data_IF_351253433162
#
_entry.id   IF_351253433162
#
_cell.length_a   1.000
_cell.length_b   1.000
_cell.length_c   1.000
_cell.angle_alpha   90.00
_cell.angle_beta   90.00
_cell.angle_gamma   90.00
#
_symmetry.space_group_name_H-M   'P 1'
#
loop_
_entity.id
_entity.type
_entity.pdbx_description
1 polymer ?
#
# COMPACT_ATOMS: atom_id res chain seq x y z
N UNK A 1 -4.15 -15.16 8.93
CA UNK A 1 -2.75 -15.08 9.14
C UNK A 1 -2.28 -15.02 10.66
N UNK A 2 -1.46 -15.58 10.89
CA UNK A 2 -1.08 -14.87 12.10
C UNK A 2 0.24 -14.12 11.98
N UNK A 3 0.07 -12.87 12.80
CA UNK A 3 1.12 -11.97 12.18
C UNK A 3 2.47 -12.40 13.38
N UNK A 4 1.90 -12.83 14.17
CA UNK A 4 2.23 -13.17 15.91
C UNK A 4 3.75 -13.76 15.52
N UNK A 5 3.56 -15.01 14.69
CA UNK A 5 5.08 -16.01 14.70
C UNK A 5 5.98 -15.75 13.67
N UNK A 6 5.34 -14.24 13.11
CA UNK A 6 7.19 -13.54 12.15
C UNK A 6 7.07 -12.15 12.70
N UNK A 7 6.89 -11.78 13.29
CA UNK A 7 6.53 -10.02 13.80
C UNK A 7 6.61 -10.00 15.26
N UNK A 8 7.54 -9.38 16.03
CA UNK A 8 7.85 -8.96 17.05
C UNK A 8 6.69 -7.46 17.61
N UNK A 9 5.85 -7.16 18.56
CA UNK A 9 5.25 -5.57 18.63
C UNK A 9 5.98 -4.91 18.16
N UNK A 10 7.20 -4.84 18.55
CA UNK A 10 8.06 -3.53 18.20
C UNK A 10 8.57 -3.75 17.33
N UNK A 11 8.46 -4.54 16.16
CA UNK A 11 8.80 -4.76 14.89
C UNK A 11 7.80 -3.88 14.25
N UNK A 12 6.27 -4.81 14.71
CA UNK A 12 5.31 -4.20 13.74
C UNK A 12 5.09 -2.89 14.40
N UNK A 13 5.45 -2.24 15.54
CA UNK A 13 5.27 -1.02 15.90
C UNK A 13 6.01 0.10 14.99
N UNK A 14 7.64 -0.25 15.05
CA UNK A 14 8.75 0.51 13.89
C UNK A 14 8.50 0.54 12.86
N UNK A 15 7.68 -0.44 11.85
CA UNK A 15 8.15 -0.36 10.84
C UNK A 15 6.50 0.23 9.82
N UNK A 16 5.19 0.32 11.15
CA UNK A 16 4.32 1.18 10.89
C UNK A 16 4.62 2.46 11.02
N UNK A 17 5.59 2.80 11.60
CA UNK A 17 5.89 4.36 12.06
C UNK A 17 7.07 5.25 10.83
N UNK A 18 7.65 4.20 10.63
CA UNK A 18 8.68 4.54 9.46
C UNK A 18 7.85 4.36 8.15
N UNK A 19 6.98 4.04 7.89
CA UNK A 19 5.85 4.02 6.68
C UNK A 19 5.23 4.78 7.09
N UNK A 20 4.95 5.02 8.06
CA UNK A 20 4.01 6.29 8.39
C UNK A 20 4.80 8.00 7.50
N UNK A 21 6.05 7.63 8.29
CA UNK A 21 7.15 8.71 8.22
C UNK A 21 7.32 9.04 6.28
N UNK A 22 7.33 7.97 5.78
CA UNK A 22 7.37 7.92 4.13
C UNK A 22 5.78 8.05 3.62
N UNK A 23 4.60 8.12 4.12
CA UNK A 23 3.84 8.63 3.56
C UNK A 23 3.32 10.14 3.57
N UNK A 24 4.48 10.88 4.67
CA UNK A 24 4.56 12.40 4.32
C UNK A 24 5.33 12.75 3.47
N UNK A 25 6.79 12.07 2.95
CA UNK A 25 7.28 12.28 1.68
C UNK A 25 6.45 11.91 0.30
N UNK A 26 5.66 10.56 0.33
CA UNK A 26 4.99 11.01 -0.53
C UNK A 26 3.94 11.82 -0.76
N UNK A 27 2.99 12.15 0.75
CA UNK A 27 2.18 13.39 0.29
C UNK A 27 3.07 15.12 -0.13
N UNK A 28 4.27 15.10 0.63
CA UNK A 28 4.68 16.45 -0.08
C UNK A 28 5.01 16.05 -1.75
N UNK A 29 5.59 14.99 -1.83
CA UNK A 29 5.76 14.66 -3.59
C UNK A 29 4.79 14.77 -4.26
N UNK A 30 3.81 14.58 -3.89
CA UNK A 30 2.31 14.38 -4.74
C UNK A 30 1.73 15.97 -4.34
N UNK A 31 1.76 16.21 -3.34
CA UNK A 31 1.51 17.99 -3.46
C UNK A 31 2.23 18.82 -4.57
N UNK A 32 3.40 18.54 -4.40
CA UNK A 32 4.42 19.59 -5.69
C UNK A 32 4.07 18.99 -7.17
N UNK A 33 3.49 17.80 -7.46
CA UNK A 33 3.34 17.48 -8.63
C UNK A 33 1.95 17.62 -8.99
N UNK A 34 1.06 17.59 -8.26
CA UNK A 34 -0.61 18.06 -8.89
C UNK A 34 -0.43 19.33 -8.69
N UNK A 35 0.56 20.23 -8.41
CA UNK A 35 0.38 21.57 -7.84
C UNK A 35 1.08 21.90 -9.40
N UNK A 36 1.93 21.85 -10.03
CA UNK A 36 2.80 21.52 -11.12
C UNK A 36 2.04 21.85 -12.38
N UNK A 37 1.01 20.88 -12.50
CA UNK A 37 -0.10 19.83 -12.67
C UNK A 37 -1.19 20.91 -13.18
N UNK A 38 -1.15 21.85 -12.38
CA UNK A 38 -2.31 22.54 -12.23
C UNK A 38 -3.91 21.58 -11.67
N UNK A 39 -3.95 20.69 -11.15
CA UNK A 39 -4.81 19.93 -11.32
C UNK A 39 -6.01 20.90 -10.34
N UNK A 40 -7.41 20.36 -10.69
CA UNK A 40 -8.55 21.42 -10.12
C UNK A 40 -9.05 20.86 -8.73
N UNK A 41 -8.59 19.91 -8.41
CA UNK A 41 -8.56 19.50 -6.54
C UNK A 41 -7.55 18.53 -6.31
N UNK A 42 -6.50 19.30 -5.75
CA UNK A 42 -5.62 18.32 -5.35
C UNK A 42 -5.94 17.58 -4.39
N UNK A 43 -6.91 17.99 -3.47
CA UNK A 43 -6.99 17.21 -2.01
C UNK A 43 -8.02 15.85 -2.39
N UNK A 44 -8.71 15.91 -3.49
CA UNK A 44 -9.22 14.72 -3.97
C UNK A 44 -8.29 13.63 -4.86
N UNK A 45 -7.58 13.64 -5.28
CA UNK A 45 -6.42 13.24 -6.45
C UNK A 45 -5.12 12.95 -5.74
N UNK A 46 -4.91 13.27 -4.32
CA UNK A 46 -3.55 13.03 -3.77
C UNK A 46 -3.63 11.68 -3.25
N UNK A 47 -4.38 11.33 -3.15
CA UNK A 47 -4.77 9.52 -2.37
C UNK A 47 -4.06 8.97 -3.29
N UNK A 48 -3.83 9.26 -4.60
CA UNK A 48 -3.03 8.56 -5.89
C UNK A 48 -1.48 8.50 -5.80
N UNK A 49 -1.03 9.15 -4.67
CA UNK A 49 0.11 9.02 -3.93
C UNK A 49 1.17 8.76 -2.78
N UNK A 50 -0.47 8.88 -2.30
CA UNK A 50 -0.51 8.53 -0.83
C UNK A 50 -0.73 6.91 0.29
N UNK A 51 -1.53 6.30 -0.88
CA UNK A 51 -1.95 5.13 -0.39
C UNK A 51 -1.52 3.98 -1.86
N UNK A 52 -0.53 3.36 -1.94
CA UNK A 52 -0.05 2.67 -2.82
C UNK A 52 -0.87 1.48 -2.45
N UNK A 53 -0.54 0.40 -3.21
CA UNK A 53 -1.10 -0.75 -3.61
C UNK A 53 -0.79 -1.86 -2.97
N UNK A 54 0.48 -1.82 -1.71
CA UNK A 54 0.57 -2.48 -0.83
C UNK A 54 0.15 -3.29 -0.07
N UNK A 55 -1.48 -3.38 -0.18
CA UNK A 55 -2.10 -4.91 0.30
C UNK A 55 -2.24 -6.23 -0.98
N UNK A 56 -2.57 -5.39 -2.62
CA UNK A 56 -3.17 -6.57 -3.48
C UNK A 56 -1.98 -6.61 -4.24
N UNK A 57 -0.87 -5.77 -4.31
CA UNK A 57 0.33 -6.19 -5.05
C UNK A 57 1.76 -6.59 -3.79
N UNK A 58 2.14 -5.45 -2.48
CA UNK A 58 3.35 -5.29 -2.39
C UNK A 58 3.30 -6.79 -0.82
N UNK A 59 2.16 -6.95 -0.68
CA UNK A 59 1.80 -8.45 0.02
C UNK A 59 2.72 -9.64 -1.02
N UNK A 60 1.97 -9.47 -1.62
CA UNK A 60 2.58 -11.10 -2.13
C UNK A 60 4.12 -11.04 -2.89
N UNK A 61 4.31 -9.65 -3.46
CA UNK A 61 6.00 -9.55 -3.80
C UNK A 61 6.71 -9.72 -2.56
N UNK A 62 6.13 -9.26 -1.89
CA UNK A 62 7.26 -9.31 -0.24
C UNK A 62 7.23 -10.97 0.12
N UNK A 63 6.67 -11.42 0.26
CA UNK A 63 6.31 -13.09 0.43
C UNK A 63 7.23 -13.77 -0.33
N UNK A 64 7.16 -13.45 -2.03
CA UNK A 64 8.33 -14.36 -3.13
C UNK A 64 9.45 -14.04 -2.72
N UNK A 65 9.72 -12.80 -2.79
CA UNK A 65 10.90 -12.03 -1.99
C UNK A 65 11.65 -12.68 -0.92
N UNK A 66 11.01 -12.18 0.15
CA UNK A 66 11.59 -12.89 1.78
C UNK A 66 11.07 -13.93 2.47
N UNK A 67 10.02 -14.60 1.98
CA UNK A 67 9.14 -15.72 1.80
C UNK A 67 8.34 -15.05 3.56
N UNK A 68 8.40 -16.19 4.52
CA UNK A 68 7.21 -15.65 5.47
C UNK A 68 7.61 -14.53 6.69
N UNK A 69 8.82 -13.97 6.56
CA UNK A 69 9.46 -13.05 7.49
C UNK A 69 8.98 -11.73 6.41
N UNK A 70 9.20 -11.35 5.37
CA UNK A 70 8.82 -10.50 4.44
C UNK A 70 7.04 -10.36 4.49
N UNK A 71 6.60 -11.36 4.53
CA UNK A 71 5.13 -11.17 4.64
C UNK A 71 4.79 -10.70 5.81
N UNK A 72 5.15 -10.74 6.72
CA UNK A 72 5.34 -10.16 8.31
C UNK A 72 5.29 -8.87 8.14
N UNK A 73 6.49 -8.41 7.85
CA UNK A 73 6.50 -7.16 7.55
C UNK A 73 5.55 -6.21 6.76
N UNK A 74 5.16 -6.62 5.51
CA UNK A 74 4.62 -6.05 4.35
C UNK A 74 3.20 -6.20 5.29
N UNK A 75 2.92 -7.55 5.73
CA UNK A 75 1.34 -7.21 6.57
C UNK A 75 0.92 -6.17 7.13
N UNK A 76 2.33 -5.53 8.28
CA UNK A 76 2.45 -4.50 9.01
C UNK A 76 2.01 -3.16 8.38
N UNK A 77 2.66 -2.73 7.05
CA UNK A 77 2.75 -1.55 6.74
C UNK A 77 1.66 -1.90 6.17
N UNK A 78 0.85 -3.32 5.45
CA UNK A 78 -0.22 -2.52 4.65
C UNK A 78 -1.68 -2.56 5.43
N UNK A 79 -1.94 -2.88 6.52
CA UNK A 79 -2.41 -2.35 8.13
C UNK A 79 -2.69 -1.01 7.84
N UNK A 80 -1.26 -0.55 8.17
CA UNK A 80 -1.56 0.82 8.05
C UNK A 80 -2.15 1.31 7.16
N UNK A 81 -2.04 1.35 5.07
CA UNK A 81 -2.46 1.80 4.29
C UNK A 81 -4.06 1.14 4.36
N UNK A 82 -4.42 -0.05 4.60
CA UNK A 82 -5.81 -0.23 4.96
C UNK A 82 -6.75 0.70 5.62
N UNK A 83 -6.18 0.97 6.66
CA UNK A 83 -6.89 1.67 7.56
C UNK A 83 -6.84 3.16 7.44
N UNK A 84 -5.69 3.98 6.73
CA UNK A 84 -5.94 5.32 5.53
C UNK A 84 -6.84 5.26 4.39
N UNK A 85 -6.66 4.33 4.23
CA UNK A 85 -7.52 4.32 3.33
C UNK A 85 -9.24 4.50 3.66
N UNK A 86 -9.37 4.00 4.38
CA UNK A 86 -11.02 3.84 5.79
C UNK A 86 -11.32 5.27 6.32
N UNK A 87 -10.08 5.05 6.14
CA UNK A 87 -9.80 7.02 7.47
C UNK A 87 -9.84 8.62 6.23
N UNK A 88 -8.51 8.66 6.01
CA UNK A 88 -8.29 9.70 5.75
C UNK A 88 -8.40 9.56 3.70
N UNK A 89 -8.45 8.11 3.21
CA UNK A 89 -9.03 8.42 1.75
C UNK A 89 -10.32 8.35 1.57
N UNK A 90 -11.35 8.31 2.78
CA UNK A 90 -12.69 8.37 2.56
C UNK A 90 -12.33 10.16 2.75
N UNK A 91 -12.07 10.88 4.08
CA UNK A 91 -12.44 12.10 4.22
C UNK A 91 -11.70 12.99 2.84
N UNK A 92 -10.45 12.49 2.47
CA UNK A 92 -10.54 13.50 0.95
C UNK A 92 -10.67 13.34 0.53
N UNK A 93 -11.61 12.00 -0.18
CA UNK A 93 -12.83 12.11 -1.21
C UNK A 93 -14.15 12.87 -0.86
N UNK A 94 -14.31 12.83 0.46
CA UNK A 94 -15.88 12.96 0.52
C UNK A 94 -15.83 14.51 1.24
N UNK A 95 -14.89 14.77 1.55
CA UNK A 95 -14.78 16.06 2.81
C UNK A 95 -15.30 16.29 3.77
N UNK A 96 -15.68 14.96 4.01
CA UNK A 96 -16.39 14.84 5.59
C UNK A 96 -16.20 13.41 6.36
N UNK A 97 -15.91 13.47 7.41
CA UNK A 97 -15.36 12.58 8.19
C UNK A 97 -16.17 11.62 8.59
N UNK A 98 -16.31 10.32 8.17
CA UNK A 98 -17.63 9.42 8.68
C UNK A 98 -16.87 8.15 9.54
N UNK A 99 -16.75 8.54 10.76
CA UNK A 99 -16.36 7.17 11.57
C UNK A 99 -16.94 5.70 11.73
N UNK A 100 -18.50 5.59 10.97
CA UNK A 100 -19.23 4.62 11.04
C UNK A 100 -18.38 3.55 9.33
N UNK A 101 -17.71 4.72 8.62
CA UNK A 101 -17.14 3.84 7.18
C UNK A 101 -15.97 2.82 8.07
N UNK A 102 -15.48 3.13 9.22
CA UNK A 102 -14.16 2.07 9.20
C UNK A 102 -14.74 1.57 10.02
N UNK A 103 -15.90 1.47 11.18
CA UNK A 103 -16.33 0.90 12.16
C UNK A 103 -17.02 -0.75 11.08
N UNK A 104 -17.72 -0.14 10.33
CA UNK A 104 -18.04 -1.33 9.38
C UNK A 104 -17.54 -2.02 8.00
N UNK A 105 -15.93 -2.21 8.16
CA UNK A 105 -14.95 -1.87 7.94
C UNK A 105 -14.15 -3.55 8.02
N UNK A 106 -14.48 -5.00 7.87
CA UNK A 106 -14.36 -6.11 8.41
C UNK A 106 -12.72 -6.04 8.61
N UNK A 107 -11.96 -5.47 7.78
CA UNK A 107 -10.04 -5.51 7.84
C UNK A 107 -10.13 -4.35 8.99
N UNK A 108 -10.98 -3.49 9.61
CA UNK A 108 -10.71 -2.67 10.74
C UNK A 108 -10.44 -3.88 12.32
N UNK A 109 -11.81 -4.98 12.31
CA UNK A 109 -11.43 -6.08 13.02
C UNK A 109 -10.06 -7.23 12.95
N UNK A 110 -10.53 -7.21 11.84
CA UNK A 110 -8.97 -8.27 11.36
C UNK A 110 -7.78 -7.46 12.26
N UNK A 111 -7.04 -6.38 11.87
CA UNK A 111 -6.07 -5.77 12.07
C UNK A 111 -6.20 -5.15 13.74
N UNK A 112 -7.39 -4.73 14.17
CA UNK A 112 -7.30 -4.98 15.68
C UNK A 112 -7.31 -6.66 16.53
N UNK A 113 -7.63 -7.19 15.95
CA UNK A 113 -7.51 -8.85 16.80
C UNK A 113 -6.18 -9.27 16.24
N UNK A 114 -5.35 -9.02 15.31
CA UNK A 114 -4.08 -8.98 15.18
C UNK A 114 -3.22 -8.41 16.39
N UNK A 115 -3.28 -7.18 15.63
CA UNK A 115 -2.78 -6.18 17.29
C UNK A 115 -2.57 -6.81 18.31
N UNK A 116 -4.14 -7.14 18.87
CA UNK A 116 -4.28 -7.29 20.42
C UNK A 116 -3.54 -8.86 20.21
N UNK A 117 -3.56 -9.92 19.50
CA UNK A 117 -2.60 -11.40 19.80
C UNK A 117 -1.12 -10.84 19.96
N UNK A 118 -1.01 -10.09 19.03
CA UNK A 118 0.89 -9.64 19.14
C UNK A 118 1.07 -8.93 20.13
N UNK A 119 0.70 -7.87 21.21
CA UNK A 119 1.12 -7.02 21.90
C UNK A 119 0.59 -7.97 23.25
N UNK A 120 -0.51 -8.80 23.24
CA UNK A 120 -0.49 -9.63 24.34
C UNK A 120 0.60 -11.29 24.12
N UNK A 121 1.22 -10.83 23.67
CA UNK A 121 1.69 -12.45 23.06
C UNK A 121 0.99 -13.74 23.19
N UNK A 122 -0.11 -13.48 22.62
CA UNK A 122 -1.27 -15.12 23.17
C UNK A 122 -0.67 -15.91 22.10
N UNK A 123 -0.77 -16.98 22.34
CA UNK A 123 -0.79 -18.59 21.32
C UNK A 123 -2.23 -18.67 20.62
N UNK A 124 -1.63 -19.24 19.31
CA UNK A 124 -2.40 -19.67 18.57
C UNK A 124 -2.64 -20.93 18.51
N UNK A 125 -3.56 -21.83 18.56
CA UNK A 125 -3.52 -23.10 18.84
C UNK A 125 -3.07 -23.60 16.53
N UNK A 126 -2.08 -24.51 16.56
CA UNK A 126 -1.47 -24.72 15.64
C UNK A 126 -2.52 -25.32 14.46
N UNK A 127 -4.11 -25.68 14.36
CA UNK A 127 -4.90 -25.82 13.50
C UNK A 127 -5.53 -24.36 12.88
N UNK A 128 -5.45 -23.68 13.65
CA UNK A 128 -5.66 -21.94 13.19
C UNK A 128 -4.80 -21.61 12.53
N UNK A 129 -3.29 -21.28 13.24
CA UNK A 129 -2.24 -21.05 12.27
C UNK A 129 -1.99 -21.63 11.11
N UNK A 130 -2.24 -22.94 10.66
CA UNK A 130 -2.06 -23.80 9.37
C UNK A 130 -3.79 -23.57 8.56
N UNK A 131 -4.53 -23.13 9.43
CA UNK A 131 -6.25 -22.66 8.27
C UNK A 131 -5.86 -21.87 7.63
N UNK A 132 -5.55 -20.18 8.65
CA UNK A 132 -5.19 -18.57 8.32
C UNK A 132 -4.21 -18.86 7.06
N UNK A 133 -2.84 -20.12 7.05
CA UNK A 133 -1.60 -20.10 6.58
C UNK A 133 -2.58 -20.04 5.14
N UNK A 134 -3.00 -21.50 4.82
CA UNK A 134 -3.61 -21.89 3.54
C UNK A 134 -4.57 -20.73 2.78
N UNK A 135 -5.39 -19.89 4.03
CA UNK A 135 -6.26 -18.93 3.05
C UNK A 135 -5.36 -17.93 2.86
N UNK A 136 -4.11 -18.04 3.50
CA UNK A 136 -3.27 -16.45 2.84
C UNK A 136 -3.05 -16.93 1.65
N UNK A 137 -2.22 -18.26 1.25
CA UNK A 137 -2.21 -18.47 -0.31
C UNK A 137 -3.40 -18.39 -1.23
N UNK A 138 -4.23 -18.99 -0.59
CA UNK A 138 -5.36 -19.25 -1.90
C UNK A 138 -5.95 -17.46 -1.86
N UNK A 139 -6.22 -16.20 -0.66
CA UNK A 139 -6.28 -15.54 -1.23
C UNK A 139 -5.07 -14.56 -1.40
N UNK A 140 -4.38 -14.78 -1.84
CA UNK A 140 -2.81 -14.10 -2.97
C UNK A 140 -3.24 -14.19 -4.14
N UNK A 141 -4.04 -15.54 -4.13
CA UNK A 141 -4.16 -15.73 -5.95
C UNK A 141 -5.64 -15.19 -6.48
N UNK A 142 -5.91 -15.05 -5.58
CA UNK A 142 -7.71 -14.51 -6.55
C UNK A 142 -7.75 -13.18 -6.00
N UNK A 143 -7.01 -12.48 -5.12
CA UNK A 143 -6.30 -10.91 -5.03
C UNK A 143 -5.88 -10.86 -5.97
N UNK A 144 -4.47 -11.32 -6.68
CA UNK A 144 -4.04 -10.61 -7.95
C UNK A 144 -4.86 -10.81 -9.40
N UNK A 145 -5.83 -12.16 -8.98
CA UNK A 145 -7.06 -11.93 -10.40
C UNK A 145 -7.98 -10.95 -10.47
N UNK A 146 -8.67 -10.88 -9.19
CA UNK A 146 -9.39 -9.11 -9.17
C UNK A 146 -8.59 -8.50 -9.39
N UNK A 147 -7.48 -8.32 -8.82
CA UNK A 147 -7.05 -6.90 -9.61
C UNK A 147 -6.39 -6.83 -11.06
N UNK A 148 -6.42 -7.82 -11.49
CA UNK A 148 -6.41 -8.25 -13.00
C UNK A 148 -7.44 -7.84 -13.91
N UNK A 149 -8.55 -8.39 -13.39
CA UNK A 149 -9.83 -7.94 -13.88
C UNK A 149 -10.43 -6.50 -13.50
N UNK A 150 -10.12 -5.83 -12.47
CA UNK A 150 -10.05 -4.88 -12.35
C UNK A 150 -9.54 -3.71 -13.16
N UNK A 151 -8.36 -3.86 -13.39
CA UNK A 151 -7.84 -2.89 -14.62
C UNK A 151 -8.67 -2.98 -15.98
N UNK A 152 -8.61 -4.04 -15.68
CA UNK A 152 -9.25 -3.94 -17.39
C UNK A 152 -11.08 -3.51 -17.43
N UNK A 153 -11.21 -2.52 -16.47
CA UNK A 153 -12.61 -1.68 -16.51
C UNK A 153 -12.21 -0.44 -16.29
N UNK A 154 -10.98 -0.18 -16.11
CA UNK A 154 -10.26 1.48 -15.90
C UNK A 154 -9.67 1.74 -17.55
N UNK A 155 -10.52 3.08 -17.46
CA UNK A 155 -10.06 3.37 -18.84
C UNK A 155 -9.07 4.77 -18.71
N UNK A 156 -8.50 4.72 -19.16
CA UNK A 156 -7.67 6.46 -19.06
C UNK A 156 -7.88 7.49 -20.45
N UNK A 157 -8.33 8.55 -19.73
CA UNK A 157 -8.32 9.97 -20.07
C UNK A 157 -7.81 11.12 -20.18
N UNK A 158 -6.69 10.93 -19.46
CA UNK A 158 -5.62 12.01 -19.43
C UNK A 158 -4.29 11.22 -19.17
N UNK A 159 -3.69 10.61 -20.81
CA UNK A 159 -2.41 10.20 -20.53
C UNK A 159 -1.38 10.82 -19.79
N UNK A 160 -1.20 12.05 -20.33
CA UNK A 160 0.08 13.06 -19.96
C UNK A 160 0.04 13.04 -18.66
N UNK A 161 -0.71 13.69 -17.87
CA UNK A 161 -0.78 13.72 -16.65
C UNK A 161 -0.86 12.54 -15.59
N UNK A 162 -1.64 11.32 -16.21
CA UNK A 162 -0.91 10.37 -15.52
C UNK A 162 -0.03 9.70 -15.47
N UNK A 163 1.38 9.74 -16.71
CA UNK A 163 2.54 9.67 -17.20
C UNK A 163 2.93 10.09 -15.64
N UNK A 164 2.86 11.94 -15.29
CA UNK A 164 3.79 12.39 -14.43
C UNK A 164 3.35 11.93 -12.87
N UNK A 165 2.23 12.00 -13.02
CA UNK A 165 2.06 11.14 -11.50
C UNK A 165 2.38 9.73 -11.19
N UNK A 166 1.94 9.36 -11.85
CA UNK A 166 2.64 7.79 -12.08
C UNK A 166 4.42 7.76 -12.18
N UNK A 167 5.38 8.54 -12.72
CA UNK A 167 6.66 8.60 -12.30
C UNK A 167 6.68 9.12 -10.87
N UNK A 168 5.92 10.39 -10.30
CA UNK A 168 6.23 10.59 -8.69
C UNK A 168 5.49 9.17 -8.11
N UNK A 169 4.98 8.34 -8.22
CA UNK A 169 4.59 7.16 -7.62
C UNK A 169 5.79 6.24 -7.49
N UNK A 170 5.68 5.67 -8.71
CA UNK A 170 6.56 4.39 -8.64
C UNK A 170 7.97 4.82 -9.57
N UNK A 171 8.55 5.74 -9.32
CA UNK A 171 10.05 6.34 -9.13
C UNK A 171 10.55 6.98 -7.96
N UNK A 172 9.43 7.91 -7.41
CA UNK A 172 10.42 8.75 -6.54
C UNK A 172 9.97 7.74 -5.20
N UNK A 173 8.60 7.40 -5.21
CA UNK A 173 8.43 6.50 -4.41
C UNK A 173 9.20 5.73 -3.45
N UNK A 174 9.98 4.81 -4.71
CA UNK A 174 11.30 3.83 -3.82
C UNK A 174 12.36 4.68 -3.54
N UNK A 175 12.13 5.87 -4.09
CA UNK A 175 13.78 6.76 -3.37
C UNK A 175 13.33 7.32 -2.16
N UNK A 176 11.87 7.65 -1.91
CA UNK A 176 11.55 7.97 -0.18
C UNK A 176 11.78 6.99 0.29
N UNK A 177 11.47 5.71 0.25
CA UNK A 177 11.93 4.46 0.73
C UNK A 177 13.27 4.21 1.51
N UNK A 178 13.62 4.15 0.48
CA UNK A 178 15.62 4.32 0.17
C UNK A 178 15.92 5.60 1.06
N UNK A 179 15.50 6.80 1.17
CA UNK A 179 15.76 7.41 2.13
C UNK A 179 15.48 7.25 3.67
N UNK A 180 13.97 6.43 4.28
CA UNK A 180 14.04 6.13 5.10
C UNK A 180 14.65 4.87 5.85
N UNK A 181 15.06 3.73 4.71
CA UNK A 181 16.13 3.20 5.09
C UNK A 181 17.44 3.81 5.65
N UNK A 182 17.92 4.80 5.03
CA UNK A 182 19.27 5.48 5.09
C UNK A 182 19.15 6.26 6.66
N UNK A 183 18.01 7.09 6.92
CA UNK A 183 17.84 8.04 7.69
C UNK A 183 17.76 7.00 8.85
N UNK A 184 16.93 5.94 9.13
CA UNK A 184 16.62 4.97 10.36
C UNK A 184 17.91 3.46 10.62
N UNK A 185 18.54 3.68 9.48
CA UNK A 185 19.79 3.37 9.86
C UNK A 185 19.45 1.50 9.88
N UNK A 186 17.89 0.97 8.78
CA UNK A 186 17.51 -0.42 8.68
C UNK A 186 17.70 -1.37 7.64
N UNK A 187 18.32 -2.36 8.12
CA UNK A 187 19.10 -3.23 7.67
C UNK A 187 18.67 -4.41 7.33
N UNK A 188 18.60 -5.49 6.62
CA UNK A 188 18.24 -6.92 6.23
C UNK A 188 17.37 -7.02 5.46
N UNK A 189 16.61 -7.97 5.63
CA UNK A 189 15.25 -7.90 5.06
C UNK A 189 14.23 -7.28 5.60
N UNK A 190 13.96 -6.18 6.62
CA UNK A 190 13.47 -4.82 6.51
C UNK A 190 13.01 -3.75 5.78
N UNK A 191 14.82 -3.62 5.50
CA UNK A 191 15.05 -2.64 4.44
C UNK A 191 14.36 -3.09 3.21
N UNK A 192 14.46 -4.30 2.87
CA UNK A 192 14.27 -4.47 1.33
C UNK A 192 12.47 -4.71 1.23
N UNK A 193 11.99 -4.86 2.56
CA UNK A 193 10.71 -4.79 2.04
C UNK A 193 9.75 -3.61 2.17
N UNK A 194 10.48 -2.80 3.08
CA UNK A 194 10.04 -1.15 2.63
C UNK A 194 10.67 -0.53 1.50
N UNK A 195 11.48 -1.16 0.65
CA UNK A 195 11.91 -0.62 -0.40
C UNK A 195 11.16 -0.83 -1.59
N UNK A 196 10.50 -2.15 -1.93
CA UNK A 196 9.49 -3.25 -2.08
C UNK A 196 7.96 -2.05 -1.67
N UNK A 197 7.45 -1.99 -1.11
CA UNK A 197 6.21 -1.65 -0.50
C UNK A 197 6.22 0.21 -0.58
N UNK A 198 7.53 0.61 -0.99
CA UNK A 198 7.46 1.89 -1.02
C UNK A 198 7.50 2.34 -2.79
N UNK A 199 7.49 1.13 -3.49
CA UNK A 199 7.69 0.90 -5.05
C UNK A 199 6.59 0.74 -5.76
N UNK A 200 5.36 0.30 -5.04
CA UNK A 200 4.33 -0.25 -5.39
C UNK A 200 3.50 1.08 -5.74
N UNK A 201 2.51 0.93 -7.32
CA UNK A 201 1.96 1.96 -7.88
C UNK A 201 0.70 2.15 -6.78
N UNK A 202 -0.20 3.48 -7.89
CA UNK A 202 -1.13 3.36 -6.66
C UNK A 202 -2.46 2.29 -6.81
N UNK A 203 -3.20 2.17 -5.49
CA UNK A 203 -4.40 1.54 -5.15
C UNK A 203 -5.41 1.61 -5.78
N UNK A 204 -5.61 0.33 -6.58
CA UNK A 204 -7.44 0.44 -7.32
C UNK A 204 -8.23 0.95 -6.17
N UNK A 205 -8.27 0.95 -4.78
CA UNK A 205 -8.82 1.04 -3.50
C UNK A 205 -9.62 2.93 -3.79
N UNK A 206 -8.41 3.08 -3.91
CA UNK A 206 -8.54 5.21 -4.04
C UNK A 206 -9.38 5.24 -5.54
N UNK A 207 -9.72 4.75 -6.51
CA UNK A 207 -11.00 4.57 -7.71
C UNK A 207 -12.27 4.19 -7.06
N UNK A 208 -11.87 2.85 -6.02
CA UNK A 208 -13.66 2.67 -5.91
C UNK A 208 -13.91 3.70 -4.55
N UNK A 209 -13.32 4.72 -4.06
CA UNK A 209 -14.01 5.00 -2.61
C UNK A 209 -13.89 6.47 -3.32
N UNK A 210 -13.07 6.92 -4.79
CA UNK A 210 -13.27 7.98 -5.42
C UNK A 210 -15.03 8.11 -6.03
N UNK A 211 -14.86 6.91 -6.47
CA UNK A 211 -15.88 6.98 -7.67
C UNK A 211 -17.59 6.67 -6.86
N UNK A 212 -17.31 6.74 -5.07
CA UNK A 212 -18.42 7.06 -4.07
C UNK A 212 -18.93 8.48 -3.99
N UNK A 213 -17.35 8.94 -3.84
CA UNK A 213 -17.40 10.13 -2.86
C UNK A 213 -17.25 11.35 -3.92
N UNK A 214 -16.26 11.46 -4.73
CA UNK A 214 -16.10 12.69 -5.83
C UNK A 214 -16.21 12.73 -7.06
N UNK A 215 -16.33 13.33 -7.64
CA UNK A 215 -17.08 13.98 -8.68
C UNK A 215 -15.98 12.85 -10.02
N UNK A 216 -17.22 12.85 -11.11
CA UNK A 216 -16.49 11.59 -12.26
C UNK A 216 -14.94 12.67 -12.61
N UNK A 217 -14.95 13.62 -13.00
CA UNK A 217 -13.68 13.97 -13.70
C UNK A 217 -12.46 13.81 -12.85
N UNK A 218 -12.62 13.88 -11.76
CA UNK A 218 -11.44 13.37 -10.38
C UNK A 218 -11.40 11.82 -10.10
N UNK A 219 -12.61 11.19 -10.31
CA UNK A 219 -12.22 9.90 -10.48
C UNK A 219 -11.97 9.29 -11.69
N UNK A 220 -11.95 9.34 -13.14
CA UNK A 220 -11.45 9.68 -14.22
C UNK A 220 -9.66 9.87 -14.44
N UNK A 221 -9.25 10.49 -13.69
CA UNK A 221 -7.76 10.73 -13.19
C UNK A 221 -7.44 10.16 -12.47
N UNK A 222 -8.13 9.56 -11.02
CA UNK A 222 -7.50 8.78 -10.24
C UNK A 222 -7.19 7.37 -10.87
N UNK A 223 -8.53 6.87 -11.51
CA UNK A 223 -8.78 6.01 -12.57
C UNK A 223 -7.51 5.40 -13.79
N UNK A 224 -7.34 6.51 -14.37
CA UNK A 224 -5.78 7.06 -15.38
C UNK A 224 -4.81 6.65 -14.86
N UNK A 225 -4.85 7.09 -13.17
CA UNK A 225 -3.14 6.88 -13.16
C UNK A 225 -2.94 6.10 -12.29
N UNK A 226 -3.75 5.17 -11.92
CA UNK A 226 -3.57 3.89 -11.32
C UNK A 226 -3.39 3.04 -12.59
N UNK A 227 -4.17 2.79 -13.95
CA UNK A 227 -3.48 2.25 -14.81
C UNK A 227 -2.14 2.22 -15.20
N UNK A 228 -2.06 4.23 -15.32
CA UNK A 228 -0.54 4.06 -15.74
C UNK A 228 0.02 3.76 -15.14
N UNK A 229 0.56 3.95 -13.74
CA UNK A 229 1.47 3.39 -12.52
C UNK A 229 1.10 1.89 -12.56
N UNK A 230 0.27 1.18 -12.77
CA UNK A 230 0.26 -0.32 -12.53
C UNK A 230 1.48 -0.73 -13.66
N UNK A 231 1.04 -0.03 -14.85
CA UNK A 231 1.67 -0.64 -16.24
C UNK A 231 3.06 -0.43 -16.49
N UNK A 232 3.96 0.89 -15.54
CA UNK A 232 4.98 1.47 -15.12
C UNK A 232 5.38 0.46 -14.20
N UNK A 233 4.51 -0.04 -13.28
CA UNK A 233 5.25 -1.37 -11.98
C UNK A 233 5.62 -2.48 -12.50
N UNK A 234 5.41 -3.20 -14.14
CA UNK A 234 5.81 -4.23 -14.17
C UNK A 234 7.45 -3.83 -14.78
N UNK A 235 7.81 -2.92 -14.86
CA UNK A 235 9.15 -2.64 -15.04
C UNK A 235 10.08 -1.98 -13.84
N UNK A 236 9.42 -1.09 -13.25
CA UNK A 236 10.00 -0.57 -11.93
C UNK A 236 9.78 -1.41 -10.71
N UNK A 237 9.07 -2.26 -10.61
CA UNK A 237 9.11 -3.21 -8.98
C UNK A 237 10.03 -4.32 -9.40
N UNK A 238 9.80 -4.88 -10.43
CA UNK A 238 10.85 -6.28 -10.58
C UNK A 238 12.41 -5.20 -10.42
N UNK A 239 13.00 -4.47 -11.14
CA UNK A 239 14.08 -4.11 -11.06
C UNK A 239 14.31 -3.34 -9.34
N UNK A 240 13.16 -2.52 -8.35
CA UNK A 240 13.20 -2.25 -7.26
C UNK A 240 13.57 -4.26 -6.66
N UNK A 241 13.01 -5.10 -6.95
CA UNK A 241 13.09 -6.09 -6.35
C UNK A 241 14.09 -6.75 -6.04
N UNK A 242 14.71 -6.72 -7.51
CA UNK A 242 16.39 -7.22 -7.82
C UNK A 242 17.04 -6.54 -6.96
N UNK A 243 17.35 -5.14 -7.01
CA UNK A 243 17.86 -4.28 -5.54
C UNK A 243 17.98 -4.48 -4.17
N UNK A 244 16.34 -5.17 -3.68
CA UNK A 244 16.21 -5.25 -2.65
C UNK A 244 16.93 -6.50 -2.33
N UNK A 245 16.57 -7.64 -3.11
CA UNK A 245 17.36 -9.17 -3.06
C UNK A 245 19.21 -9.03 -2.78
N UNK A 246 19.55 -8.16 -3.89
CA UNK A 246 20.73 -7.88 -3.61
C UNK A 246 21.54 -7.61 -2.67
N UNK A 247 21.06 -6.42 -2.21
CA UNK A 247 21.32 -5.23 -0.89
C UNK A 247 20.76 -5.71 0.32
N UNK A 248 19.91 -6.09 0.49
CA UNK A 248 18.68 -6.16 2.04
C UNK A 248 18.79 -7.89 2.16
N UNK A 249 19.05 -8.68 2.05
CA UNK A 249 19.36 -10.11 2.01
C UNK A 249 18.91 -10.35 3.30
#
# INVERSE_FOLDING_TARGET
>A
MCIRDRITFEQYTSYFVYYLIAIIGFALTGLLILYLLKTKDIIREIPVFILPNNGNMGIPICLFAYGSQGLGIAASISSLIILLHFTLGVFLADRKFDFNVLIKNPPFYAILFSVTFIYFDLEMPKAIINLTELLTYTAIVLILMSLGIALTKLKVFSLTNSIISSIGRVIIGPLIGFLIIIFFDISGFGAGVILIQSAMPSAILNYLIGSMYSPKEIVDNIASTIVVSTLMSFITVPIVVFIALKYFY
#
